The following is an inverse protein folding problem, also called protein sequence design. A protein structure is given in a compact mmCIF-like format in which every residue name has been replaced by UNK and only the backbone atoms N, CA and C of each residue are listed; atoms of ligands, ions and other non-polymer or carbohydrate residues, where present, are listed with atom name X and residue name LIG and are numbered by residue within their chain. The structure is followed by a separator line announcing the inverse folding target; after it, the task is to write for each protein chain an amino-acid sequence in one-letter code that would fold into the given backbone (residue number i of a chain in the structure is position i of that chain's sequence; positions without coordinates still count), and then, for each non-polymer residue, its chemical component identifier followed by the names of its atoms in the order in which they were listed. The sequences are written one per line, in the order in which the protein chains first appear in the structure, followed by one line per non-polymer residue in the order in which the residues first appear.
data_IF_764108263123
#
_entry.id   IF_764108263123
#
_cell.length_a   1.000
_cell.length_b   1.000
_cell.length_c   1.000
_cell.angle_alpha   90.00
_cell.angle_beta   90.00
_cell.angle_gamma   90.00
#
_symmetry.space_group_name_H-M   'P 1'
#
loop_
_entity.id
_entity.type
_entity.pdbx_description
1 polymer ?
#
# COMPACT_ATOMS: atom_id res chain seq x y z
N UNK A 1 -25.15 7.56 7.31
CA UNK A 1 -25.91 8.08 6.58
C UNK A 1 -27.36 7.21 6.74
N UNK A 2 -28.43 8.02 6.13
CA UNK A 2 -29.48 7.23 6.34
C UNK A 2 -29.56 6.46 5.19
N UNK A 3 -30.71 5.23 6.09
CA UNK A 3 -30.95 4.00 5.04
C UNK A 3 -31.75 4.41 3.26
N UNK A 4 -32.35 5.53 3.41
CA UNK A 4 -32.86 5.61 2.35
C UNK A 4 -31.42 6.09 1.34
N UNK A 5 -31.11 6.85 1.42
CA UNK A 5 -29.73 7.10 1.09
C UNK A 5 -28.80 6.02 0.55
N UNK A 6 -28.37 5.09 1.76
CA UNK A 6 -27.91 3.92 1.27
C UNK A 6 -28.78 2.20 0.23
N UNK A 7 -29.86 2.83 0.33
CA UNK A 7 -30.76 1.92 -0.73
C UNK A 7 -30.66 2.50 -1.90
N UNK A 8 -30.66 3.73 -1.87
CA UNK A 8 -30.41 4.50 -3.70
C UNK A 8 -29.03 4.12 -4.09
N UNK A 9 -27.81 4.59 -3.43
CA UNK A 9 -26.42 4.03 -3.30
C UNK A 9 -26.45 2.67 -3.88
N UNK A 10 -26.89 1.48 -3.50
CA UNK A 10 -26.94 0.42 -3.24
C UNK A 10 -27.87 0.14 -5.07
N UNK A 11 -28.75 0.80 -5.62
CA UNK A 11 -29.98 0.49 -6.65
C UNK A 11 -29.35 1.11 -7.87
N UNK A 12 -28.19 2.43 -7.88
CA UNK A 12 -27.78 2.76 -9.04
C UNK A 12 -26.72 1.15 -9.30
N UNK A 13 -27.00 0.35 -9.69
CA UNK A 13 -26.63 -1.00 -9.27
C UNK A 13 -26.35 -1.35 -11.15
N UNK A 14 -26.85 -0.83 -12.62
CA UNK A 14 -26.52 -0.63 -14.16
C UNK A 14 -26.54 -0.06 -14.84
N UNK A 15 -26.60 1.14 -15.15
CA UNK A 15 -26.46 1.85 -16.14
C UNK A 15 -26.17 3.62 -15.92
N UNK A 16 -25.44 3.36 -14.94
CA UNK A 16 -24.14 5.26 -14.90
C UNK A 16 -23.16 4.77 -14.76
N UNK A 17 -22.47 5.69 -15.55
CA UNK A 17 -21.08 6.25 -15.45
C UNK A 17 -20.44 6.45 -14.27
N UNK A 18 -19.06 6.27 -13.98
CA UNK A 18 -18.56 6.40 -13.36
C UNK A 18 -18.35 8.46 -12.36
N UNK A 19 -18.58 9.17 -13.50
CA UNK A 19 -19.00 10.83 -13.25
C UNK A 19 -19.70 11.23 -12.72
N UNK A 20 -20.83 10.33 -13.18
CA UNK A 20 -22.53 10.43 -12.85
C UNK A 20 -22.76 9.84 -11.24
N UNK A 21 -21.91 8.60 -11.11
CA UNK A 21 -21.67 8.33 -9.70
C UNK A 21 -20.99 9.61 -8.64
N UNK A 22 -19.69 9.92 -9.02
CA UNK A 22 -18.95 10.91 -8.20
C UNK A 22 -19.78 11.99 -7.90
N UNK A 23 -20.98 12.55 -9.39
CA UNK A 23 -21.24 13.67 -9.27
C UNK A 23 -23.14 13.77 -8.21
N UNK A 24 -23.19 12.27 -8.14
CA UNK A 24 -24.22 11.94 -7.09
C UNK A 24 -23.69 11.93 -5.76
N UNK A 25 -22.72 11.22 -5.63
CA UNK A 25 -21.89 11.67 -4.23
C UNK A 25 -21.42 12.71 -3.64
N UNK A 26 -21.05 13.91 -4.63
CA UNK A 26 -20.39 15.15 -4.46
C UNK A 26 -22.32 15.48 -4.13
N UNK A 27 -23.52 15.44 -4.63
CA UNK A 27 -24.45 15.63 -4.63
C UNK A 27 -25.09 16.00 -3.27
N UNK A 28 -24.95 14.70 -2.92
CA UNK A 28 -25.57 13.87 -1.70
C UNK A 28 -24.45 14.89 -0.57
N UNK A 29 -23.42 14.53 -0.58
CA UNK A 29 -22.56 15.39 0.36
C UNK A 29 -22.87 16.97 0.79
N UNK A 30 -22.88 17.34 -0.44
CA UNK A 30 -23.19 18.67 -0.42
C UNK A 30 -24.54 19.12 -0.01
N UNK A 31 -25.64 18.54 -0.38
CA UNK A 31 -26.84 18.57 0.29
C UNK A 31 -26.72 18.11 1.76
N UNK A 32 -25.64 17.63 2.53
CA UNK A 32 -25.33 17.42 3.77
C UNK A 32 -24.86 18.06 4.59
N UNK A 33 -24.01 19.43 3.98
CA UNK A 33 -22.79 20.39 4.23
C UNK A 33 -24.07 21.75 4.41
N UNK A 34 -24.87 21.58 3.52
CA UNK A 34 -25.62 23.43 3.33
C UNK A 34 -27.00 23.01 4.22
N UNK A 35 -26.98 21.54 4.51
CA UNK A 35 -28.38 21.27 5.62
C UNK A 35 -27.83 21.69 7.26
N UNK A 36 -26.09 21.19 7.32
CA UNK A 36 -25.46 21.48 8.56
C UNK A 36 -25.11 23.40 8.88
N UNK A 37 -24.57 23.48 7.89
CA UNK A 37 -24.06 25.16 7.93
C UNK A 37 -25.91 25.85 7.33
N UNK A 38 -25.96 26.93 8.18
CA UNK A 38 -27.12 28.07 7.74
C UNK A 38 -26.72 29.25 7.01
N UNK A 39 -26.29 28.27 6.06
CA UNK A 39 -25.25 29.19 5.01
C UNK A 39 -26.58 30.32 4.20
N UNK A 40 -26.60 31.24 4.64
CA UNK A 40 -27.85 31.94 3.79
C UNK A 40 -28.26 32.40 2.32
N UNK A 41 -28.95 32.31 1.23
CA UNK A 41 -29.23 32.70 0.68
C UNK A 41 -27.75 32.84 -0.92
N UNK A 42 -27.35 32.25 -1.35
CA UNK A 42 -26.84 31.57 -2.73
C UNK A 42 -27.92 31.89 -3.80
N UNK A 43 -28.59 32.54 -4.39
CA UNK A 43 -29.46 32.32 -5.07
C UNK A 43 -28.92 31.51 -6.45
N UNK A 44 -29.49 30.67 -6.60
CA UNK A 44 -29.46 29.31 -7.92
C UNK A 44 -29.61 29.66 -9.13
N UNK A 45 -29.68 30.77 -9.43
CA UNK A 45 -29.93 30.84 -10.48
C UNK A 45 -29.13 31.52 -11.39
N UNK A 46 -28.57 30.92 -12.88
CA UNK A 46 -27.27 31.26 -13.90
C UNK A 46 -25.87 30.74 -14.01
N UNK A 47 -26.06 29.46 -12.87
CA UNK A 47 -24.72 29.00 -12.89
C UNK A 47 -24.90 27.54 -13.57
N UNK A 48 -23.84 26.99 -14.64
CA UNK A 48 -24.18 25.72 -14.92
C UNK A 48 -23.50 25.12 -13.90
N UNK A 49 -24.10 24.02 -13.23
CA UNK A 49 -23.79 23.31 -12.15
C UNK A 49 -22.43 22.79 -12.21
N UNK A 50 -22.11 22.68 -13.56
CA UNK A 50 -20.60 22.23 -13.91
C UNK A 50 -19.09 23.19 -13.51
N UNK A 51 -19.43 24.49 -13.89
CA UNK A 51 -18.94 25.15 -13.56
C UNK A 51 -18.89 25.45 -11.90
N UNK A 52 -19.75 25.20 -11.20
CA UNK A 52 -20.01 25.53 -10.01
C UNK A 52 -19.53 24.05 -9.18
N UNK A 53 -19.54 22.97 -9.62
CA UNK A 53 -18.94 22.13 -9.26
C UNK A 53 -17.42 22.29 -9.56
N UNK A 54 -16.76 22.67 -10.58
CA UNK A 54 -15.28 22.83 -11.15
C UNK A 54 -14.64 23.94 -10.39
N UNK A 55 -15.60 24.89 -9.87
CA UNK A 55 -14.98 25.75 -8.97
C UNK A 55 -15.04 25.17 -7.44
N UNK A 56 -16.06 24.58 -7.11
CA UNK A 56 -16.02 24.21 -5.60
C UNK A 56 -14.65 23.01 -5.46
N UNK A 57 -14.49 21.78 -6.50
CA UNK A 57 -13.53 21.61 -6.55
C UNK A 57 -12.37 22.22 -6.74
N UNK A 58 -11.69 22.96 -7.13
CA UNK A 58 -10.84 24.13 -7.77
C UNK A 58 -10.79 24.71 -6.20
N UNK A 59 -11.45 25.15 -5.66
CA UNK A 59 -11.89 26.09 -4.02
C UNK A 59 -11.02 24.66 -2.99
N UNK A 60 -12.04 23.69 -2.79
CA UNK A 60 -11.35 22.10 -2.20
C UNK A 60 -10.01 22.14 -2.29
N UNK A 61 -9.78 21.84 -3.81
CA UNK A 61 -8.05 21.35 -3.51
C UNK A 61 -7.61 22.66 -3.33
N UNK A 62 -8.09 23.89 -3.62
CA UNK A 62 -6.81 24.89 -3.12
C UNK A 62 -6.67 24.94 -1.57
N UNK A 63 -8.17 25.04 -0.68
CA UNK A 63 -8.20 25.12 0.71
C UNK A 63 -7.08 23.45 1.29
N UNK A 64 -7.41 22.27 0.91
CA UNK A 64 -6.92 21.36 0.63
C UNK A 64 -5.51 21.44 0.63
N UNK A 65 -4.73 22.30 -0.43
CA UNK A 65 -3.21 22.06 -1.07
C UNK A 65 -2.73 23.77 0.31
N UNK A 66 -3.43 24.19 0.64
CA UNK A 66 -3.29 25.37 1.89
C UNK A 66 -2.95 24.75 2.71
N UNK A 67 -3.75 24.06 3.32
CA UNK A 67 -3.70 23.01 4.68
C UNK A 67 -2.35 22.24 4.17
N UNK A 68 -2.26 21.05 3.16
CA UNK A 68 -1.69 20.44 3.15
C UNK A 68 0.31 21.86 3.46
N UNK A 69 0.59 22.54 2.64
CA UNK A 69 1.63 23.63 2.41
C UNK A 69 1.93 23.79 3.74
N UNK A 70 0.92 24.22 4.70
CA UNK A 70 1.05 24.93 6.00
C UNK A 70 1.05 23.70 7.17
N UNK A 71 0.56 22.25 7.03
CA UNK A 71 0.66 21.17 7.90
C UNK A 71 1.97 20.42 7.27
N UNK A 72 2.18 20.84 6.17
CA UNK A 72 3.66 19.53 5.59
C UNK A 72 4.89 19.77 6.55
N UNK A 73 5.14 18.69 7.31
CA UNK A 73 6.45 18.60 8.11
C UNK A 73 7.22 17.71 7.53
N UNK A 74 8.49 18.19 6.82
CA UNK A 74 9.48 17.28 6.05
C UNK A 74 9.96 16.50 6.74
N UNK A 75 10.22 16.83 8.31
CA UNK A 75 11.40 15.84 9.12
C UNK A 75 11.33 14.57 9.53
N UNK A 76 9.54 14.28 9.25
CA UNK A 76 8.81 13.17 9.33
C UNK A 76 9.06 12.19 8.51
N UNK A 77 9.74 10.98 8.09
CA UNK A 77 9.39 10.14 7.10
C UNK A 77 7.52 9.49 7.29
N UNK A 78 6.92 9.69 6.63
CA UNK A 78 5.46 9.20 6.93
C UNK A 78 4.65 8.30 5.81
N UNK A 79 4.37 7.18 6.44
CA UNK A 79 3.65 5.99 5.58
C UNK A 79 2.62 6.44 4.52
N UNK A 80 2.45 6.65 3.11
CA UNK A 80 1.71 7.20 2.24
C UNK A 80 0.40 6.58 2.72
N UNK A 81 0.23 5.05 2.83
CA UNK A 81 -0.65 4.54 3.58
C UNK A 81 0.14 3.11 4.29
N UNK A 82 -0.78 2.47 5.57
CA UNK A 82 -1.02 1.46 6.36
C UNK A 82 -1.29 0.23 5.33
N UNK A 83 0.06 -0.60 4.85
CA UNK A 83 -0.40 -1.94 4.64
C UNK A 83 0.54 -2.76 5.01
N UNK A 84 -0.46 -4.05 5.37
CA UNK A 84 0.28 -5.44 6.22
C UNK A 84 1.56 -5.40 5.61
N UNK A 85 2.31 -6.26 7.32
CA UNK A 85 3.81 -6.19 6.78
C UNK A 85 4.66 -5.22 6.29
N UNK A 86 4.31 -4.06 6.02
CA UNK A 86 5.66 -3.16 5.47
C UNK A 86 6.56 -2.85 6.30
N UNK A 87 7.55 -3.26 5.80
CA UNK A 87 8.66 -2.43 5.70
C UNK A 87 9.37 -1.13 6.56
N UNK A 88 8.63 -0.36 6.51
CA UNK A 88 9.17 0.64 7.28
C UNK A 88 9.88 0.72 9.23
N UNK A 89 9.52 -0.24 9.25
CA UNK A 89 10.10 -0.29 10.79
C UNK A 89 11.16 -1.21 10.69
N UNK A 90 11.51 -1.94 9.83
CA UNK A 90 12.84 -2.90 9.61
C UNK A 90 13.59 -2.49 8.56
N UNK A 91 13.58 -1.50 7.78
CA UNK A 91 13.82 -1.17 6.38
C UNK A 91 15.57 -1.02 7.13
N UNK A 92 15.63 -0.33 8.11
CA UNK A 92 17.57 -0.29 8.21
C UNK A 92 17.86 -1.49 8.33
N UNK A 93 17.47 -2.43 9.46
CA UNK A 93 17.58 -3.84 9.46
C UNK A 93 17.59 -4.44 8.08
N UNK A 94 16.96 -4.14 7.05
CA UNK A 94 16.90 -4.98 5.77
C UNK A 94 17.85 -4.57 5.04
N UNK A 95 18.15 -3.00 5.11
CA UNK A 95 18.95 -2.13 4.01
C UNK A 95 20.54 -2.72 4.11
N UNK A 96 21.40 -3.42 5.41
CA UNK A 96 22.54 -3.93 5.46
C UNK A 96 23.24 -4.37 4.58
N UNK A 97 21.56 -5.84 3.92
CA UNK A 97 21.72 -6.91 3.09
C UNK A 97 21.97 -6.15 2.14
N UNK A 98 20.67 -5.50 1.52
CA UNK A 98 20.95 -4.47 0.69
C UNK A 98 22.23 -3.98 -0.12
N UNK A 99 23.13 -3.50 1.09
CA UNK A 99 24.15 -2.68 0.62
C UNK A 99 25.55 -3.80 0.51
N UNK A 100 25.35 -4.91 1.19
CA UNK A 100 26.18 -6.06 0.92
C UNK A 100 26.37 -6.68 -0.70
N UNK A 101 25.29 -6.51 -1.47
CA UNK A 101 25.13 -7.21 -2.75
C UNK A 101 25.94 -6.40 -3.68
N UNK A 102 26.34 -6.42 -4.60
CA UNK A 102 27.13 -5.42 -5.77
C UNK A 102 26.35 -5.22 -6.80
N UNK A 103 25.07 -5.83 -6.84
CA UNK A 103 24.13 -5.45 -7.66
C UNK A 103 23.19 -4.05 -8.09
N UNK A 104 23.32 -3.98 -8.90
CA UNK A 104 23.17 -2.50 -9.64
C UNK A 104 21.47 -2.18 -10.05
N UNK A 105 20.59 -3.35 -9.99
CA UNK A 105 19.71 -3.58 -10.58
C UNK A 105 18.72 -4.14 -9.29
N UNK A 106 18.03 -3.15 -8.24
CA UNK A 106 17.63 -3.76 -7.20
C UNK A 106 15.78 -4.34 -7.68
N UNK A 107 14.89 -5.14 -7.04
CA UNK A 107 13.98 -5.91 -8.01
C UNK A 107 13.21 -6.23 -6.11
N UNK A 108 12.63 -5.02 -5.98
CA UNK A 108 11.25 -5.87 -5.25
C UNK A 108 10.23 -6.49 -5.22
N UNK A 109 10.29 -7.45 -5.69
CA UNK A 109 9.42 -8.86 -5.60
C UNK A 109 8.06 -8.91 -5.49
N UNK A 110 7.36 -8.47 -3.95
CA UNK A 110 6.25 -8.52 -3.53
C UNK A 110 6.50 -6.70 -2.98
N UNK A 111 5.47 -5.86 -3.95
CA UNK A 111 5.74 -4.85 -3.08
C UNK A 111 5.05 -4.23 -2.08
N UNK A 112 3.53 -4.41 -1.81
CA UNK A 112 2.79 -4.04 -1.01
C UNK A 112 3.06 -2.82 -1.34
N UNK A 113 4.04 -1.86 -0.04
CA UNK A 113 3.85 -0.30 -0.02
C UNK A 113 4.75 -0.11 -0.41
N UNK A 114 5.77 -0.56 -1.31
CA UNK A 114 6.61 -0.28 -1.91
C UNK A 114 7.51 0.38 -1.23
N UNK A 115 7.57 0.24 -0.10
CA UNK A 115 8.35 1.12 1.08
C UNK A 115 10.04 0.73 0.76
N UNK A 116 10.28 -0.71 0.19
CA UNK A 116 11.94 -0.71 0.16
C UNK A 116 12.16 -0.26 -1.32
N UNK A 117 11.90 -0.50 -2.04
CA UNK A 117 11.93 0.23 -3.60
C UNK A 117 12.04 1.84 -3.47
N UNK A 118 11.11 2.59 -2.22
CA UNK A 118 11.09 3.74 -1.98
C UNK A 118 12.20 4.27 -1.57
N UNK A 119 13.08 3.60 -0.88
CA UNK A 119 14.17 3.62 0.34
C UNK A 119 15.43 3.90 0.13
N UNK A 120 15.23 2.25 -1.19
CA UNK A 120 16.73 1.98 -1.44
C UNK A 120 17.62 2.87 -2.00
N UNK A 121 19.28 3.14 -1.82
CA UNK A 121 20.11 3.98 -2.18
C UNK A 121 20.03 4.16 -3.68
N UNK A 122 20.15 4.90 -4.12
CA UNK A 122 19.79 5.44 -5.55
C UNK A 122 21.89 5.68 -6.50
N UNK A 123 22.31 6.20 -5.51
CA UNK A 123 23.53 5.67 -5.65
C UNK A 123 24.00 4.44 -5.72
N UNK A 124 23.84 2.86 -4.97
CA UNK A 124 23.56 2.05 -5.19
C UNK A 124 23.16 1.21 -6.54
N UNK A 125 22.19 1.67 -6.89
CA UNK A 125 20.88 0.60 -7.03
C UNK A 125 20.95 2.11 -8.39
N UNK A 126 21.20 1.83 -9.45
CA UNK A 126 20.54 2.20 -10.92
C UNK A 126 19.70 2.07 -11.40
N UNK A 127 19.00 1.04 -11.44
CA UNK A 127 17.58 0.41 -11.67
C UNK A 127 16.87 0.19 -10.66
N UNK A 128 15.36 0.62 -10.23
CA UNK A 128 14.52 0.36 -8.85
C UNK A 128 13.44 -0.18 -9.77
N UNK A 129 13.10 -1.46 -9.49
CA UNK A 129 11.51 -2.14 -10.06
C UNK A 129 11.17 -2.50 -8.58
N UNK A 130 9.81 -1.96 -8.94
CA UNK A 130 8.56 -2.60 -7.71
C UNK A 130 7.47 -3.49 -8.23
N UNK A 131 7.30 -4.73 -7.96
CA UNK A 131 6.21 -5.42 -8.26
C UNK A 131 5.31 -5.93 -7.29
N UNK A 132 4.08 -5.87 -7.53
CA UNK A 132 3.43 -6.44 -6.89
C UNK A 132 2.36 -7.02 -8.12
N UNK A 133 1.60 -8.50 -7.61
CA UNK A 133 0.55 -9.24 -8.06
C UNK A 133 -0.94 -8.05 -8.05
N UNK A 134 -1.21 -7.42 -7.09
CA UNK A 134 -2.02 -6.16 -6.83
C UNK A 134 -1.95 -5.39 -8.26
N UNK A 135 -2.62 -5.24 -9.10
CA UNK A 135 -2.70 -4.49 -10.08
C UNK A 135 -3.14 -2.77 -9.63
N UNK A 136 -4.08 -3.20 -8.55
CA UNK A 136 -4.82 -1.87 -8.90
C UNK A 136 -3.79 -0.91 -7.35
N UNK A 137 -2.89 -1.61 -6.42
CA UNK A 137 -1.79 -1.34 -5.58
C UNK A 137 -1.07 -1.03 -5.87
N UNK A 138 -0.50 -1.38 -7.57
CA UNK A 138 0.36 -1.02 -8.61
C UNK A 138 -0.06 0.28 -8.77
N UNK A 139 -1.17 0.41 -9.42
CA UNK A 139 -1.81 1.59 -10.10
C UNK A 139 -1.51 2.64 -9.50
N UNK A 140 -2.06 3.05 -7.80
CA UNK A 140 -2.47 3.86 -6.98
C UNK A 140 -0.61 4.87 -7.04
N UNK A 141 0.40 3.67 -7.22
CA UNK A 141 1.83 4.63 -7.36
C UNK A 141 1.83 4.91 -8.66
N UNK A 142 1.50 4.27 -9.97
CA UNK A 142 1.71 5.02 -10.72
C UNK A 142 0.59 6.32 -10.94
N UNK A 143 -0.41 6.36 -10.74
CA UNK A 143 -1.55 7.66 -10.48
C UNK A 143 -1.03 8.78 -10.08
N UNK A 144 -0.14 8.47 -8.70
CA UNK A 144 0.62 9.49 -8.09
C UNK A 144 2.04 9.89 -8.70
N UNK A 145 2.96 8.57 -9.47
CA UNK A 145 3.61 9.06 -10.27
C UNK A 145 3.25 10.10 -11.37
N UNK A 146 2.68 9.61 -12.70
CA UNK A 146 1.60 10.13 -13.54
C UNK A 146 1.16 11.11 -13.56
N UNK A 147 0.08 10.80 -12.66
CA UNK A 147 -1.00 11.90 -12.68
C UNK A 147 -1.53 12.77 -11.15
N UNK A 148 -0.37 13.04 -10.49
CA UNK A 148 -0.95 13.14 -9.03
C UNK A 148 -1.80 14.51 -8.80
N UNK A 149 -2.06 14.98 -9.53
CA UNK A 149 -3.31 16.04 -9.48
C UNK A 149 -4.89 15.40 -9.55
N UNK A 150 -4.76 14.73 -10.42
CA UNK A 150 -6.08 13.74 -10.53
C UNK A 150 -6.74 12.91 -9.70
N UNK A 151 -5.04 12.55 -9.24
CA UNK A 151 -5.46 11.13 -7.79
C UNK A 151 -6.12 12.09 -6.82
N UNK A 152 -5.26 13.40 -6.75
CA UNK A 152 -5.83 14.35 -5.34
C UNK A 152 -7.36 14.78 -5.38
N UNK A 153 -7.60 15.15 -6.99
CA UNK A 153 -9.10 15.58 -6.90
C UNK A 153 -10.38 14.79 -6.87
N UNK A 154 -9.78 13.40 -6.77
CA UNK A 154 -10.94 12.72 -6.82
C UNK A 154 -10.85 12.33 -5.56
N UNK A 155 -9.89 11.98 -4.68
CA UNK A 155 -9.76 12.32 -3.16
C UNK A 155 -10.12 13.19 -2.20
N UNK A 156 -10.28 14.33 -2.72
CA UNK A 156 -10.22 15.07 -2.17
C UNK A 156 -11.86 15.93 -1.12
N UNK A 157 -12.50 15.30 -2.57
CA UNK A 157 -13.97 15.37 -2.51
C UNK A 157 -14.57 14.55 -1.66
N UNK A 158 -14.04 13.42 -1.33
CA UNK A 158 -14.48 12.31 -0.87
C UNK A 158 -15.06 12.18 0.88
N UNK A 159 -16.11 12.15 0.98
CA UNK A 159 -16.55 11.59 2.35
C UNK A 159 -16.08 10.55 3.32
N UNK A 160 -15.16 10.88 4.13
CA UNK A 160 -14.81 10.29 5.13
C UNK A 160 -15.92 9.13 5.77
N UNK A 161 -16.74 7.90 5.35
CA UNK A 161 -18.00 7.14 6.17
C UNK A 161 -17.43 5.58 5.92
N UNK A 162 -18.56 4.99 6.72
CA UNK A 162 -18.47 3.48 6.59
C UNK A 162 -19.15 3.03 5.63
N UNK A 163 -20.20 3.92 4.82
CA UNK A 163 -21.23 3.44 3.78
C UNK A 163 -20.35 3.85 2.57
N UNK A 164 -19.52 4.73 2.62
CA UNK A 164 -18.59 4.97 1.51
C UNK A 164 -17.76 3.80 0.77
N UNK A 165 -16.95 3.41 2.07
CA UNK A 165 -16.04 2.45 1.76
C UNK A 165 -16.69 1.17 1.97
N UNK A 166 -17.69 0.58 2.10
CA UNK A 166 -18.41 -0.51 1.53
C UNK A 166 -18.66 -0.63 0.12
N UNK A 167 -19.09 0.64 0.07
CA UNK A 167 -19.77 0.99 -1.60
C UNK A 167 -17.98 0.94 -2.17
N UNK A 168 -17.33 1.32 -2.06
CA UNK A 168 -16.10 1.59 -2.62
C UNK A 168 -15.54 -0.15 -2.71
N UNK A 169 -15.30 -1.08 -1.88
CA UNK A 169 -15.37 -2.46 -1.91
C UNK A 169 -16.09 -3.13 -3.28
N UNK A 170 -17.26 -2.79 -2.89
CA UNK A 170 -18.10 -3.37 -4.42
C UNK A 170 -17.59 -2.49 -5.67
N UNK A 171 -17.10 -1.16 -6.11
CA UNK A 171 -16.56 -0.59 -6.92
C UNK A 171 -15.10 -1.31 -7.60
N UNK A 172 -14.36 -1.84 -6.57
CA UNK A 172 -13.09 -2.38 -6.67
C UNK A 172 -13.46 -3.67 -7.40
N UNK A 173 -14.55 -4.92 -7.10
CA UNK A 173 -14.55 -6.12 -7.76
C UNK A 173 -15.61 -6.22 -8.87
N UNK A 174 -16.35 -4.85 -9.30
CA UNK A 174 -16.95 -4.74 -10.58
C UNK A 174 -15.99 -4.77 -12.02
N UNK A 175 -15.99 -5.61 -12.56
CA UNK A 175 -15.33 -5.69 -14.15
C UNK A 175 -15.83 -4.55 -15.02
N UNK A 176 -17.21 -4.25 -14.92
CA UNK A 176 -17.41 -3.00 -15.97
C UNK A 176 -17.05 -1.47 -15.55
N UNK A 177 -16.69 -1.28 -14.10
CA UNK A 177 -15.74 0.19 -13.82
C UNK A 177 -14.50 0.07 -14.16
N UNK A 178 -14.02 1.42 -14.98
CA UNK A 178 -12.30 1.48 -15.14
C UNK A 178 -11.64 1.26 -13.92
N UNK A 179 -10.41 1.46 -14.47
CA UNK A 179 -9.49 1.36 -13.88
C UNK A 179 -8.71 2.29 -12.79
N UNK A 180 -8.92 3.35 -13.45
CA UNK A 180 -8.59 4.24 -12.25
C UNK A 180 -9.59 4.71 -11.63
N UNK A 181 -10.49 4.52 -11.86
CA UNK A 181 -12.09 4.41 -10.46
C UNK A 181 -11.34 3.31 -9.62
N UNK A 182 -11.61 2.19 -10.06
CA UNK A 182 -11.01 0.98 -8.90
C UNK A 182 -9.84 1.41 -8.09
N UNK A 183 -8.59 2.34 -9.24
CA UNK A 183 -7.45 2.62 -7.79
C UNK A 183 -7.53 3.39 -6.92
N UNK A 184 -8.64 4.55 -7.20
CA UNK A 184 -8.86 5.66 -6.33
C UNK A 184 -9.74 5.16 -5.04
N UNK A 185 -10.87 4.33 -5.02
CA UNK A 185 -11.04 3.56 -4.13
C UNK A 185 -10.71 2.26 -3.82
N UNK A 186 -9.61 1.95 -4.19
CA UNK A 186 -8.25 0.88 -3.58
C UNK A 186 -7.79 1.90 -2.58
N UNK A 187 -7.07 3.15 -2.79
CA UNK A 187 -6.59 4.02 -1.90
C UNK A 187 -7.83 4.04 -0.56
N UNK A 188 -8.96 4.93 -1.03
CA UNK A 188 -9.82 4.97 -0.09
C UNK A 188 -10.14 4.37 0.89
N UNK A 189 -10.45 2.64 -0.15
CA UNK A 189 -10.69 1.90 0.73
C UNK A 189 -9.11 1.43 2.03
N UNK A 190 -8.50 1.16 1.75
CA UNK A 190 -7.28 1.39 2.35
C UNK A 190 -7.25 1.87 3.45
N UNK A 191 -7.25 3.20 3.68
CA UNK A 191 -7.31 4.67 4.19
C UNK A 191 -7.97 4.37 5.27
N UNK A 192 -9.34 4.10 5.04
CA UNK A 192 -10.22 3.94 5.69
C UNK A 192 -10.66 2.60 6.68
N UNK A 193 -9.77 1.14 6.28
CA UNK A 193 -9.66 0.25 6.84
C UNK A 193 -8.74 0.40 7.80
N UNK A 194 -9.10 -0.94 9.00
CA UNK A 194 -8.59 -0.95 10.45
C UNK A 194 -7.00 -1.45 9.86
N UNK A 195 -6.00 -0.63 9.92
CA UNK A 195 -5.05 -0.96 9.85
C UNK A 195 -4.47 -1.48 8.53
N UNK A 196 -5.22 -0.93 7.66
CA UNK A 196 -4.67 -0.86 6.43
C UNK A 196 -5.33 -2.30 5.66
N UNK A 197 -5.75 -2.96 6.34
CA UNK A 197 -6.21 -4.53 5.65
C UNK A 197 -7.79 -4.41 4.94
N UNK A 198 -7.19 -4.62 3.59
CA UNK A 198 -8.61 -4.49 2.43
C UNK A 198 -9.64 -5.72 2.80
N UNK A 199 -9.16 -6.68 2.89
CA UNK A 199 -10.52 -7.59 2.87
C UNK A 199 -10.99 -8.48 4.10
N UNK A 200 -10.53 -8.60 5.04
CA UNK A 200 -11.63 -8.67 6.23
C UNK A 200 -11.80 -7.93 7.31
N UNK A 201 -10.96 -6.49 7.45
CA UNK A 201 -11.03 -5.70 8.58
C UNK A 201 -12.21 -4.20 8.49
N UNK A 202 -12.83 -4.56 9.40
CA UNK A 202 -13.58 -3.23 9.75
C UNK A 202 -13.50 -1.60 9.15
N UNK A 203 -14.20 -0.80 9.00
CA UNK A 203 -13.75 0.64 9.19
C UNK A 203 -12.68 1.27 10.27
N UNK A 204 -11.90 1.85 9.95
CA UNK A 204 -10.90 2.21 11.03
C UNK A 204 -11.74 3.04 12.41
N UNK A 205 -11.44 3.18 13.31
CA UNK A 205 -12.19 4.02 14.33
C UNK A 205 -10.51 4.22 15.43
N UNK A 206 -10.17 5.35 15.68
CA UNK A 206 -9.39 5.65 16.73
C UNK A 206 -9.80 6.65 17.48
N UNK A 207 -9.81 6.67 18.57
CA UNK A 207 -10.64 7.78 19.46
C UNK A 207 -9.41 8.97 19.86
N UNK A 208 -8.22 8.82 19.55
CA UNK A 208 -7.54 9.55 19.94
C UNK A 208 -6.67 10.66 18.76
N UNK A 209 -6.84 9.98 17.44
CA UNK A 209 -6.77 10.67 16.43
C UNK A 209 -7.64 10.90 15.45
N UNK A 210 -7.76 11.91 14.81
CA UNK A 210 -9.04 11.57 13.61
C UNK A 210 -8.63 10.84 12.42
N UNK A 211 -9.46 10.38 12.00
CA UNK A 211 -9.11 9.41 10.70
C UNK A 211 -9.27 10.83 9.70
N UNK A 212 -10.02 11.33 9.60
CA UNK A 212 -10.04 12.84 8.89
C UNK A 212 -8.82 13.26 8.32
N UNK A 213 -7.90 13.76 9.85
CA UNK A 213 -6.87 14.67 9.50
C UNK A 213 -5.68 13.64 9.06
N UNK A 214 -5.92 12.58 9.73
CA UNK A 214 -4.92 11.18 8.73
C UNK A 214 -4.70 11.00 7.16
N UNK A 215 -5.97 10.92 7.04
CA UNK A 215 -6.10 11.10 5.53
C UNK A 215 -5.94 12.17 4.73
N UNK A 216 -5.77 13.18 4.74
CA UNK A 216 -5.74 14.54 4.40
C UNK A 216 -4.13 14.93 4.63
N UNK A 217 -3.55 14.23 5.88
CA UNK A 217 -1.97 14.08 6.04
C UNK A 217 -1.51 13.42 4.93
N UNK A 218 -2.17 12.27 4.06
CA UNK A 218 -1.73 11.29 3.38
C UNK A 218 -1.87 12.15 2.21
N UNK A 219 -2.94 12.57 1.71
CA UNK A 219 -3.20 13.79 0.71
C UNK A 219 -1.70 14.53 0.36
N UNK A 220 -1.48 15.12 1.96
CA UNK A 220 0.20 16.25 2.04
C UNK A 220 0.93 15.63 1.10
N UNK A 221 1.23 14.58 1.10
CA UNK A 221 2.48 13.62 0.58
C UNK A 221 2.81 13.41 -0.84
N UNK A 222 1.49 13.31 -1.66
CA UNK A 222 1.15 12.87 -2.62
C UNK A 222 2.26 13.21 -3.47
N UNK A 223 2.91 14.58 -3.68
CA UNK A 223 2.94 15.63 -4.90
C UNK A 223 4.68 15.01 -4.56
N UNK A 224 5.01 15.41 -2.82
CA UNK A 224 6.80 14.41 -2.54
C UNK A 224 6.95 12.82 -3.07
N UNK A 225 5.47 12.28 -2.62
CA UNK A 225 5.58 10.72 -3.17
C UNK A 225 5.87 10.54 -4.51
N UNK A 226 5.26 11.44 -5.24
CA UNK A 226 5.55 11.36 -6.95
C UNK A 226 6.59 11.92 -7.32
N UNK A 227 7.24 12.42 -6.43
CA UNK A 227 8.41 12.97 -7.28
C UNK A 227 9.98 12.19 -6.61
N UNK A 228 9.34 11.23 -5.17
CA UNK A 228 10.67 10.05 -4.77
C UNK A 228 10.37 8.57 -5.46
N UNK A 229 9.44 8.48 -6.25
CA UNK A 229 8.73 7.27 -6.81
C UNK A 229 9.00 7.45 -8.15
N UNK A 230 9.82 8.32 -8.94
CA UNK A 230 9.66 9.12 -10.42
C UNK A 230 10.22 7.97 -11.18
N UNK A 231 12.10 7.71 -10.79
CA UNK A 231 12.90 6.51 -10.91
C UNK A 231 12.31 5.19 -10.84
N UNK A 232 11.14 5.02 -10.22
CA UNK A 232 11.08 3.43 -10.00
C UNK A 232 10.15 3.04 -11.23
N UNK A 233 10.27 1.81 -11.56
CA UNK A 233 9.42 1.11 -12.29
C UNK A 233 9.19 0.55 -11.78
N UNK A 234 7.54 0.19 -12.57
CA UNK A 234 6.43 -0.31 -11.85
C UNK A 234 5.78 -1.58 -12.79
N UNK A 235 5.87 -2.65 -12.11
CA UNK A 235 5.26 -3.76 -12.61
C UNK A 235 4.12 -4.52 -11.39
N UNK A 236 3.47 -4.95 -12.25
CA UNK A 236 2.12 -5.90 -12.18
C UNK A 236 2.11 -7.33 -12.73
N UNK A 237 2.88 -7.94 -11.81
CA UNK A 237 3.12 -9.30 -12.34
C UNK A 237 3.12 -10.79 -11.68
N UNK A 238 2.92 -11.98 -11.62
CA UNK A 238 3.20 -13.13 -10.69
C UNK A 238 4.64 -13.12 -10.57
N UNK A 239 5.06 -13.58 -9.57
CA UNK A 239 6.39 -13.56 -9.22
C UNK A 239 7.37 -14.36 -9.78
N UNK A 240 7.03 -15.21 -10.99
CA UNK A 240 7.60 -16.47 -11.31
C UNK A 240 8.08 -15.69 -12.40
N UNK A 241 7.45 -14.28 -12.99
CA UNK A 241 7.69 -13.66 -14.00
C UNK A 241 8.75 -13.10 -13.96
N UNK A 242 8.39 -11.94 -12.59
CA UNK A 242 9.56 -11.07 -12.54
C UNK A 242 10.49 -11.64 -12.31
N UNK A 243 10.69 -12.52 -11.63
CA UNK A 243 12.02 -13.47 -11.19
C UNK A 243 12.71 -13.99 -12.39
N UNK A 244 12.50 -14.16 -13.91
CA UNK A 244 12.62 -14.89 -14.96
C UNK A 244 13.38 -13.45 -15.77
N UNK A 245 12.32 -12.29 -15.13
CA UNK A 245 12.59 -11.22 -16.72
C UNK A 245 14.12 -10.42 -15.92
N UNK A 246 14.09 -9.98 -14.97
CA UNK A 246 14.88 -9.30 -13.88
C UNK A 246 16.16 -10.46 -13.46
N UNK A 247 16.20 -11.73 -13.89
CA UNK A 247 17.57 -12.63 -13.14
C UNK A 247 18.56 -12.58 -14.17
N UNK A 248 19.35 -11.86 -13.39
CA UNK A 248 21.18 -11.66 -14.05
C UNK A 248 21.83 -11.52 -12.83
N UNK A 249 23.33 -11.44 -13.03
CA UNK A 249 24.43 -11.47 -12.29
C UNK A 249 24.60 -9.90 -11.51
N UNK A 250 23.36 -8.60 -12.24
CA UNK A 250 23.57 -7.77 -11.62
C UNK A 250 22.83 -6.94 -11.21
N UNK A 251 21.41 -7.90 -10.79
CA UNK A 251 20.13 -8.11 -9.66
C UNK A 251 20.18 -8.28 -8.61
N UNK A 252 19.68 -7.81 -7.46
CA UNK A 252 19.33 -8.30 -6.08
C UNK A 252 18.18 -7.88 -6.64
N UNK A 253 17.03 -9.60 -5.88
CA UNK A 253 15.97 -9.43 -5.55
C UNK A 253 15.48 -9.66 -3.74
N UNK A 254 14.58 -8.60 -4.01
CA UNK A 254 14.26 -8.11 -2.29
C UNK A 254 12.54 -9.23 -2.24
N UNK A 255 12.57 -10.25 -1.63
CA UNK A 255 11.66 -10.73 -1.47
C UNK A 255 10.89 -10.90 -0.33
N UNK A 256 9.47 -10.76 0.18
CA UNK A 256 8.71 -10.54 1.28
C UNK A 256 7.71 -10.90 0.45
N UNK A 257 7.41 -12.42 0.45
CA UNK A 257 5.88 -13.06 0.10
C UNK A 257 5.29 -13.14 1.32
N UNK A 258 3.85 -13.35 1.04
CA UNK A 258 2.41 -13.22 1.98
C UNK A 258 2.58 -14.74 2.22
N UNK A 259 2.82 -14.69 3.95
CA UNK A 259 3.03 -15.77 4.55
C UNK A 259 2.17 -16.75 4.48
N UNK A 260 2.24 -18.20 4.89
CA UNK A 260 0.91 -18.98 5.05
C UNK A 260 0.73 -19.71 6.13
N UNK A 261 -0.17 -19.48 6.34
CA UNK A 261 -1.04 -20.08 7.96
C UNK A 261 -0.24 -21.36 8.31
N UNK A 262 0.27 -22.17 9.43
CA UNK A 262 0.33 -23.10 9.53
C UNK A 262 -0.32 -23.83 10.69
N UNK A 263 -1.04 -22.75 11.13
CA UNK A 263 -2.54 -23.07 12.22
C UNK A 263 -3.46 -22.34 11.84
N UNK A 264 -5.07 -22.90 12.51
CA UNK A 264 -5.72 -21.73 11.87
C UNK A 264 -5.98 -20.73 12.34
N UNK A 265 -5.63 -20.67 13.48
CA UNK A 265 -5.38 -19.30 14.39
C UNK A 265 -5.02 -18.14 13.14
N UNK A 266 -4.15 -18.47 12.64
CA UNK A 266 -3.21 -17.18 11.98
C UNK A 266 -3.65 -16.64 10.77
N UNK A 267 -5.08 -17.26 10.15
CA UNK A 267 -5.77 -16.73 9.04
C UNK A 267 -4.78 -15.64 8.54
N UNK A 268 -3.79 -15.53 8.11
CA UNK A 268 -2.66 -14.70 7.06
C UNK A 268 -2.89 -14.52 6.22
N UNK A 269 -3.87 -15.28 5.46
CA UNK A 269 -4.38 -15.04 4.24
C UNK A 269 -5.24 -13.78 3.50
N UNK A 270 -5.80 -13.97 4.97
CA UNK A 270 -6.87 -12.66 4.83
C UNK A 270 -6.88 -11.17 4.53
N UNK A 271 -5.44 -11.10 4.54
CA UNK A 271 -4.55 -9.19 4.80
C UNK A 271 -4.62 -8.88 3.11
N UNK A 272 -4.41 -9.72 2.22
CA UNK A 272 -4.38 -9.92 0.83
C UNK A 272 -5.30 -10.27 -0.02
N UNK A 273 -5.55 -9.58 -0.64
CA UNK A 273 -6.31 -9.88 -2.02
C UNK A 273 -6.49 -11.05 -2.91
N UNK A 274 -4.73 -11.33 -3.17
CA UNK A 274 -4.74 -12.62 -3.62
C UNK A 274 -4.03 -13.82 -3.15
N UNK A 275 -4.63 -14.46 -3.15
CA UNK A 275 -3.88 -15.92 -2.63
C UNK A 275 -2.55 -16.02 -2.65
N UNK A 276 -1.97 -16.80 -1.58
CA UNK A 276 -0.50 -17.16 -1.82
C UNK A 276 -0.29 -18.48 -0.89
N UNK A 277 -0.68 -19.82 -1.72
CA UNK A 277 -0.37 -21.36 -1.20
C UNK A 277 0.87 -21.66 -0.75
N UNK A 278 0.52 -22.27 0.01
CA UNK A 278 1.82 -23.30 0.22
C UNK A 278 2.78 -24.13 -0.84
N UNK A 279 1.72 -24.20 -1.99
CA UNK A 279 2.17 -24.17 -3.62
C UNK A 279 3.16 -23.12 -4.28
N UNK A 280 2.88 -22.04 -3.76
CA UNK A 280 3.27 -20.87 -4.20
C UNK A 280 4.63 -20.52 -3.33
N UNK A 281 4.79 -20.90 -2.04
CA UNK A 281 5.73 -20.54 -1.08
C UNK A 281 6.78 -21.66 -1.39
N UNK A 282 6.72 -23.10 -1.74
CA UNK A 282 7.34 -24.27 -2.37
C UNK A 282 8.12 -23.58 -3.85
N UNK A 283 7.25 -23.18 -4.74
CA UNK A 283 7.66 -22.35 -5.85
C UNK A 283 8.41 -21.24 -5.98
N UNK A 284 8.43 -20.54 -5.10
CA UNK A 284 9.07 -19.48 -4.48
C UNK A 284 10.96 -19.96 -4.85
N UNK A 285 10.60 -20.99 -3.11
CA UNK A 285 12.23 -21.36 -3.33
C UNK A 285 12.26 -22.05 -4.37
N UNK A 286 11.85 -23.22 -5.04
CA UNK A 286 12.59 -23.84 -6.31
C UNK A 286 12.82 -22.99 -7.59
N UNK A 287 12.33 -21.63 -7.12
CA UNK A 287 12.93 -20.28 -8.51
C UNK A 287 13.67 -20.01 -7.81
N UNK A 288 14.07 -19.52 -6.29
CA UNK A 288 15.37 -19.20 -6.17
C UNK A 288 16.67 -20.24 -5.97
N UNK A 289 16.47 -21.29 -6.26
CA UNK A 289 17.51 -23.00 -6.50
C UNK A 289 18.12 -22.65 -7.41
N UNK A 290 18.30 -21.66 -8.48
CA UNK A 290 18.80 -21.94 -9.73
C UNK A 290 19.19 -20.56 -10.27
N UNK A 291 18.72 -19.21 -9.54
CA UNK A 291 18.62 -18.07 -9.82
C UNK A 291 20.52 -17.31 -9.71
N UNK A 292 20.69 -16.01 -11.03
CA UNK A 292 21.71 -15.59 -11.13
C UNK A 292 22.18 -14.49 -10.41
N UNK A 293 20.43 -13.62 -9.87
CA UNK A 293 20.61 -12.85 -8.56
C UNK A 293 21.34 -12.74 -7.54
N UNK A 294 21.44 -12.14 -6.75
CA UNK A 294 21.60 -11.87 -5.16
C UNK A 294 19.93 -12.01 -4.95
N UNK A 295 19.73 -13.01 -3.32
CA UNK A 295 18.65 -12.57 -3.48
C UNK A 295 18.79 -12.06 -1.24
N UNK A 296 17.79 -11.30 -1.29
CA UNK A 296 16.71 -11.59 0.47
C UNK A 296 15.79 -11.41 0.50
N UNK A 297 15.20 -12.67 1.24
CA UNK A 297 14.00 -12.85 1.48
C UNK A 297 13.65 -12.57 3.32
N UNK A 298 13.00 -12.31 3.38
CA UNK A 298 12.33 -11.74 4.55
C UNK A 298 10.79 -12.67 4.50
N UNK A 299 11.00 -13.50 5.57
CA UNK A 299 10.36 -14.73 5.76
C UNK A 299 9.60 -14.99 7.49
N UNK A 300 8.77 -15.60 7.93
CA UNK A 300 8.64 -16.21 9.23
C UNK A 300 8.90 -17.58 9.29
N UNK A 301 9.71 -17.58 10.56
CA UNK A 301 10.18 -18.96 10.90
C UNK A 301 9.65 -19.91 10.80
N UNK A 302 8.26 -19.93 11.05
CA UNK A 302 7.44 -21.15 10.40
C UNK A 302 7.28 -21.58 8.77
N UNK A 303 7.21 -20.67 8.54
CA UNK A 303 7.41 -20.46 7.05
C UNK A 303 8.40 -20.59 6.21
N UNK A 304 9.61 -20.49 6.87
CA UNK A 304 10.95 -20.97 6.52
C UNK A 304 11.17 -22.39 6.50
N UNK A 305 10.99 -22.98 7.59
CA UNK A 305 10.91 -24.26 8.27
C UNK A 305 10.53 -25.03 6.99
N UNK A 306 9.23 -24.88 6.17
CA UNK A 306 8.85 -25.51 4.79
C UNK A 306 9.53 -25.32 3.73
N UNK A 307 10.25 -24.33 3.92
CA UNK A 307 11.51 -24.54 1.91
C UNK A 307 12.64 -24.19 2.68
N UNK A 308 13.22 -24.39 3.55
CA UNK A 308 14.68 -24.29 3.82
C UNK A 308 15.50 -25.29 3.28
N UNK A 309 14.84 -26.58 2.59
CA UNK A 309 15.62 -27.65 1.87
C UNK A 309 15.56 -27.50 0.67
N UNK A 310 14.58 -26.80 0.32
CA UNK A 310 14.46 -26.17 -1.03
C UNK A 310 15.13 -24.84 -1.92
N UNK A 311 15.68 -23.95 -0.78
CA UNK A 311 16.27 -23.08 -0.64
C UNK A 311 17.99 -23.21 -1.46
N UNK A 312 18.87 -22.34 -2.06
CA UNK A 312 20.39 -22.80 -2.20
C UNK A 312 20.97 -22.63 -0.98
N UNK A 313 22.34 -22.98 -1.11
CA UNK A 313 23.48 -21.90 -0.06
C UNK A 313 22.75 -20.91 0.60
N UNK A 314 22.64 -20.91 1.34
CA UNK A 314 22.25 -19.20 1.89
C UNK A 314 22.54 -18.91 3.57
N UNK A 315 23.06 -17.55 3.42
CA UNK A 315 23.50 -17.33 4.98
C UNK A 315 21.59 -17.10 5.61
N UNK A 316 21.64 -16.26 6.84
CA UNK A 316 20.41 -15.95 7.48
C UNK A 316 20.47 -15.31 9.15
N UNK A 317 19.51 -14.61 9.17
CA UNK A 317 20.22 -13.77 10.66
C UNK A 317 18.21 -14.18 11.16
N UNK A 318 18.10 -14.17 12.47
CA UNK A 318 16.53 -14.01 12.97
C UNK A 318 16.22 -12.96 13.68
N UNK A 319 15.80 -12.19 13.38
CA UNK A 319 15.03 -10.76 13.95
C UNK A 319 14.19 -10.83 15.34
N UNK A 320 14.23 -10.74 16.31
CA UNK A 320 12.97 -11.28 17.23
C UNK A 320 12.24 -9.72 17.20
N UNK A 321 11.09 -9.87 16.41
CA UNK A 321 10.03 -8.96 17.06
C UNK A 321 8.77 -8.88 17.92
N UNK A 322 8.91 -8.26 18.92
CA UNK A 322 7.70 -8.18 20.13
C UNK A 322 6.53 -7.73 19.43
N UNK A 323 5.47 -8.39 19.21
CA UNK A 323 4.26 -8.13 18.88
C UNK A 323 3.33 -8.22 20.26
N UNK A 324 3.00 -6.75 21.13
CA UNK A 324 2.02 -6.85 21.32
C UNK A 324 0.36 -6.95 21.02
N UNK A 325 -0.04 -7.93 21.39
CA UNK A 325 -1.58 -8.42 20.53
C UNK A 325 -2.17 -7.85 22.00
N UNK A 326 -2.93 -7.04 21.74
CA UNK A 326 -3.79 -6.05 22.86
C UNK A 326 -5.05 -6.90 22.21
N UNK A 327 -5.56 -7.64 23.20
CA UNK A 327 -6.70 -8.31 23.13
C UNK A 327 -7.90 -6.66 23.93
N UNK A 328 -8.09 -6.15 22.93
CA UNK A 328 -8.88 -5.23 23.40
C UNK A 328 -10.26 -5.30 23.45
N UNK A 329 -11.07 -6.49 23.62
CA UNK A 329 -11.97 -6.67 23.50
C UNK A 329 -12.48 -7.97 24.29
N UNK A 330 -11.23 -8.95 25.17
CA UNK A 330 -11.41 -9.66 26.35
C UNK A 330 -10.42 -9.04 27.53
N UNK A 331 -10.59 -8.90 28.29
CA UNK A 331 -9.73 -8.38 29.65
C UNK A 331 -9.25 -9.49 29.81
N UNK A 332 -8.21 -10.03 29.55
CA UNK A 332 -7.28 -11.33 29.72
C UNK A 332 -5.92 -10.31 29.17
N UNK A 333 -4.90 -10.56 30.34
CA UNK A 333 -2.91 -10.13 30.06
C UNK A 333 -2.81 -10.20 28.89
N UNK A 334 -1.87 -9.25 28.09
CA UNK A 334 -1.59 -9.57 26.75
C UNK A 334 -0.80 -10.60 26.43
N UNK A 335 -1.25 -11.30 25.49
CA UNK A 335 -0.10 -12.38 26.15
C UNK A 335 0.97 -12.14 24.96
N UNK A 336 2.29 -12.15 25.32
CA UNK A 336 3.49 -12.06 24.80
C UNK A 336 3.53 -13.29 23.39
N UNK A 337 3.30 -13.08 22.65
CA UNK A 337 3.91 -14.12 21.10
C UNK A 337 5.17 -13.62 20.71
N UNK A 338 5.98 -13.84 20.73
CA UNK A 338 7.20 -13.76 20.09
C UNK A 338 7.37 -13.97 18.49
N UNK A 339 6.76 -13.14 18.10
CA UNK A 339 7.08 -13.32 16.43
C UNK A 339 8.82 -13.20 15.80
N UNK A 340 9.16 -14.67 15.48
CA UNK A 340 10.04 -14.73 14.66
C UNK A 340 10.35 -14.47 12.85
N UNK A 341 11.09 -13.49 12.96
CA UNK A 341 11.49 -12.94 11.47
C UNK A 341 12.22 -13.05 10.98
N UNK A 342 13.48 -14.08 9.88
CA UNK A 342 14.05 -14.30 9.26
C UNK A 342 14.42 -13.64 7.90
N UNK A 343 16.05 -13.30 8.04
CA UNK A 343 15.97 -12.73 6.63
C UNK A 343 17.15 -13.21 6.56
N UNK A 344 16.64 -14.34 5.61
CA UNK A 344 17.31 -15.52 4.48
C UNK A 344 17.92 -14.72 3.26
N UNK A 345 19.44 -14.94 3.02
CA UNK A 345 20.04 -13.95 1.91
C UNK A 345 21.56 -15.09 1.01
N UNK A 346 20.92 -14.80 -0.04
CA UNK A 346 22.45 -15.33 -1.02
C UNK A 346 22.79 -14.46 -1.88
N UNK A 347 23.72 -13.76 -1.19
CA UNK A 347 24.89 -12.81 -1.92
C UNK A 347 26.57 -13.37 -1.99
N UNK A 348 26.51 -13.44 -3.11
CA UNK A 348 28.05 -13.79 -4.03
C UNK A 348 28.81 -12.89 -3.89
N UNK A 349 29.57 -13.18 -2.69
CA UNK A 349 30.37 -12.62 -2.47
C UNK A 349 31.53 -12.88 -3.25
N UNK A 350 32.46 -11.69 -3.37
CA UNK A 350 33.61 -11.72 -3.92
C UNK A 350 34.63 -11.55 -2.48
N UNK A 351 35.39 -12.06 -2.52
CA UNK A 351 36.47 -12.16 -1.65
C UNK A 351 36.21 -11.21 -0.03
N UNK A 352 36.88 -11.91 1.14
CA UNK A 352 36.29 -11.07 2.38
C UNK A 352 37.60 -9.52 2.12
N UNK A 353 38.37 -9.10 1.27
CA UNK A 353 38.84 -7.91 1.51
C UNK A 353 37.67 -6.74 1.21
N UNK A 354 36.59 -6.78 1.04
CA UNK A 354 35.70 -5.50 0.71
C UNK A 354 34.80 -4.86 2.17
N UNK A 355 35.11 -6.26 2.96
CA UNK A 355 33.92 -6.10 3.90
C UNK A 355 34.69 -4.94 5.34
N UNK A 356 36.05 -4.59 5.06
CA UNK A 356 37.27 -3.48 6.24
C UNK A 356 36.44 -2.46 6.09
N UNK A 357 36.14 -2.19 4.80
CA UNK A 357 35.82 -0.17 4.46
C UNK A 357 34.35 -0.12 5.13
N UNK A 358 33.47 -0.62 5.53
CA UNK A 358 31.90 -0.49 6.37
C UNK A 358 32.18 -0.75 7.49
N UNK A 359 32.71 -1.17 8.56
CA UNK A 359 32.82 -1.44 9.98
C UNK A 359 33.56 -0.09 10.47
N UNK A 360 33.37 1.35 10.27
CA UNK A 360 33.42 1.98 10.92
C UNK A 360 32.28 2.79 11.36
#
# INVERSE_FOLDING_TARGET
MRKDVFEKLKSLKSDKSYSDLIDEMINVYMSYKNNNMNIMNIQVSQCDPYSAIEKFIDEMMTENSEYIEKNFMPDRETKLFPYPAGDFYIFDSLNKYFMMSKAKVFVEVFGGSCWSSMNVSRQKFKVIVCNDIDNLLINIFNMIKNTPDLFLKRLSIMPISRELREIGKIIIDDPKIDLVTKTIMMFYVIRTSMFGIYAKSGFAVDKSRGLASRILGSLALVKEYSKKIRDITFESKDFREILKIYDSDETLFYLDPPYVSTERSHDRETFFRFSFSLADLKSLANSLRNIKADFVLKISEDNYKLIEKDLPDHDYEVLETIKNLENVLQKEEPERKTWRLMIVHNIKRKTLSSLVKYIR
#
